data_IF_382688660298
#
_entry.id   IF_382688660298
#
_cell.length_a   1.000
_cell.length_b   1.000
_cell.length_c   1.000
_cell.angle_alpha   90.00
_cell.angle_beta   90.00
_cell.angle_gamma   90.00
#
_symmetry.space_group_name_H-M   'P 1'
#
loop_
_entity.id
_entity.type
_entity.pdbx_description
1 polymer ?
#
# COMPACT_ATOMS: atom_id res chain seq x y z
N UNK A 1 1.80 -24.94 -18.99
CA UNK A 1 1.79 -23.85 -20.03
C UNK A 1 0.42 -22.99 -19.65
N UNK A 2 1.00 -21.49 -18.54
CA UNK A 2 -0.12 -20.81 -18.27
C UNK A 2 -0.15 -20.17 -19.78
N UNK A 3 -1.97 -19.64 -20.32
CA UNK A 3 -1.67 -18.99 -21.40
C UNK A 3 -1.37 -17.12 -20.95
N UNK A 4 -0.46 -16.93 -21.37
CA UNK A 4 -0.24 -15.58 -21.62
C UNK A 4 -1.62 -14.94 -22.30
N UNK A 5 -2.42 -14.74 -20.84
CA UNK A 5 -3.77 -13.63 -21.01
C UNK A 5 -3.21 -11.78 -21.27
N UNK A 6 -3.22 -11.73 -22.58
CA UNK A 6 -2.81 -10.47 -23.01
C UNK A 6 -3.20 -9.36 -22.49
N UNK A 7 -2.15 -8.50 -22.22
CA UNK A 7 -2.27 -7.42 -20.93
C UNK A 7 -3.38 -6.32 -21.84
N UNK A 8 -4.48 -5.95 -20.97
CA UNK A 8 -5.18 -4.61 -21.75
C UNK A 8 -4.31 -3.56 -22.48
N UNK A 9 -4.67 -3.34 -23.40
CA UNK A 9 -3.88 -2.39 -23.74
C UNK A 9 -4.60 -0.95 -24.21
N UNK A 10 -4.12 -0.27 -23.34
CA UNK A 10 -4.80 1.49 -23.10
C UNK A 10 -4.46 2.56 -23.93
N UNK A 11 -4.54 2.74 -25.40
CA UNK A 11 -4.57 3.89 -25.96
C UNK A 11 -4.62 5.45 -24.99
N UNK A 12 -3.99 6.38 -25.28
CA UNK A 12 -3.72 7.39 -24.73
C UNK A 12 -3.38 8.64 -26.50
N UNK A 13 -4.61 9.14 -26.57
CA UNK A 13 -4.69 10.33 -27.49
C UNK A 13 -4.61 11.64 -27.09
N UNK A 14 -3.13 12.35 -26.99
CA UNK A 14 -3.32 14.02 -26.28
C UNK A 14 -2.59 14.52 -26.82
N UNK A 15 -2.85 15.17 -27.48
CA UNK A 15 -1.66 16.91 -28.18
C UNK A 15 -1.05 17.48 -27.14
N UNK A 16 -0.99 17.30 -25.45
CA UNK A 16 0.18 18.15 -24.53
C UNK A 16 1.19 16.57 -24.59
N UNK A 17 2.17 16.10 -25.43
CA UNK A 17 2.79 15.32 -25.60
C UNK A 17 3.56 14.98 -23.79
N UNK A 18 3.64 16.03 -23.20
CA UNK A 18 4.92 16.01 -22.02
C UNK A 18 3.93 15.34 -21.31
N UNK A 19 2.87 15.48 -21.25
CA UNK A 19 2.01 14.91 -19.87
C UNK A 19 1.45 13.43 -20.30
N UNK A 20 0.89 12.71 -21.97
CA UNK A 20 0.77 12.12 -22.49
C UNK A 20 2.31 11.00 -21.62
N UNK A 21 3.20 11.35 -22.16
CA UNK A 21 4.87 10.61 -21.92
C UNK A 21 4.88 10.48 -20.52
N UNK A 22 4.82 11.36 -20.00
CA UNK A 22 4.91 11.25 -18.40
C UNK A 22 3.63 10.27 -17.88
N UNK A 23 2.94 10.21 -18.15
CA UNK A 23 2.12 9.23 -17.50
C UNK A 23 1.98 7.76 -18.03
N UNK A 24 2.20 7.84 -19.34
CA UNK A 24 2.43 6.57 -19.90
C UNK A 24 4.06 5.97 -19.48
N UNK A 25 4.69 6.49 -19.51
CA UNK A 25 6.10 5.72 -18.20
C UNK A 25 5.79 5.57 -16.83
N UNK A 26 4.62 6.77 -16.34
CA UNK A 26 4.41 6.11 -14.92
C UNK A 26 3.78 5.23 -14.63
N UNK A 27 2.77 4.93 -15.96
CA UNK A 27 1.63 3.83 -15.87
C UNK A 27 2.27 2.46 -16.31
N UNK A 28 3.13 1.92 -17.10
CA UNK A 28 4.19 1.36 -17.61
C UNK A 28 4.93 0.82 -16.24
N UNK A 29 5.62 1.71 -15.68
CA UNK A 29 6.17 1.23 -14.43
C UNK A 29 5.59 0.55 -13.54
N UNK A 30 4.38 1.53 -13.12
CA UNK A 30 4.19 0.94 -11.57
C UNK A 30 2.80 -0.28 -12.16
N UNK A 31 2.42 -0.59 -12.76
CA UNK A 31 1.06 -0.63 -13.26
C UNK A 31 1.59 -1.73 -14.25
N UNK A 32 2.76 -2.28 -15.25
CA UNK A 32 2.93 -3.29 -16.10
C UNK A 32 2.37 -4.66 -15.87
N UNK A 33 2.36 -5.11 -14.93
CA UNK A 33 1.66 -6.52 -14.67
C UNK A 33 0.21 -6.43 -15.17
N UNK A 34 -0.62 -5.28 -14.95
CA UNK A 34 -2.17 -5.26 -15.02
C UNK A 34 -2.53 -4.73 -16.33
N UNK A 35 -2.21 -3.68 -16.72
CA UNK A 35 -2.06 -3.07 -18.18
C UNK A 35 -0.68 -2.74 -19.11
N UNK A 36 -0.90 -2.31 -20.30
CA UNK A 36 -0.23 -1.67 -21.05
C UNK A 36 -0.63 -0.62 -21.72
N UNK A 37 0.06 0.73 -21.55
CA UNK A 37 -0.39 2.01 -21.85
C UNK A 37 0.73 2.47 -23.15
N UNK A 38 0.52 2.81 -24.36
CA UNK A 38 1.27 3.42 -25.31
C UNK A 38 0.09 5.00 -25.89
N UNK A 39 1.24 5.86 -25.75
CA UNK A 39 0.69 7.12 -26.22
C UNK A 39 0.76 7.42 -27.80
N UNK A 40 -0.23 8.52 -28.54
CA UNK A 40 -0.10 8.93 -29.85
C UNK A 40 -0.34 10.06 -29.72
N UNK A 41 0.05 10.88 -30.55
CA UNK A 41 -0.09 12.56 -31.30
C UNK A 41 -1.57 12.64 -31.84
N UNK A 42 -1.68 11.95 -32.27
CA UNK A 42 -2.95 11.80 -33.13
C UNK A 42 -3.82 10.28 -33.37
N UNK A 43 -4.68 10.12 -33.81
CA UNK A 43 -5.15 8.40 -34.61
C UNK A 43 -4.59 8.09 -35.41
N UNK A 44 -4.24 9.18 -36.32
CA UNK A 44 -3.33 8.91 -38.34
C UNK A 44 -2.40 8.38 -38.05
N UNK A 45 -1.62 8.12 -36.54
CA UNK A 45 -0.22 7.43 -36.96
C UNK A 45 -0.57 6.40 -35.68
N UNK A 46 -1.83 5.68 -35.53
CA UNK A 46 -1.96 4.39 -35.08
C UNK A 46 -2.68 3.44 -36.77
N UNK A 47 -2.04 2.76 -36.12
CA UNK A 47 -2.75 1.61 -37.38
C UNK A 47 -3.60 0.63 -37.29
N UNK A 48 -4.69 0.47 -38.02
CA UNK A 48 -5.40 -0.89 -37.72
C UNK A 48 -5.23 -2.03 -37.00
N UNK A 49 -4.17 -2.07 -37.64
CA UNK A 49 -3.91 -3.28 -36.49
C UNK A 49 -3.33 -3.31 -34.97
N UNK A 50 -2.78 -2.03 -34.82
CA UNK A 50 -2.73 -1.59 -33.30
C UNK A 50 -4.38 -1.44 -32.64
N UNK A 51 -4.92 -0.86 -33.26
CA UNK A 51 -6.34 -0.66 -33.01
C UNK A 51 -7.21 -2.02 -32.82
N UNK A 52 -7.09 -3.02 -33.15
CA UNK A 52 -7.55 -4.64 -32.67
C UNK A 52 -7.32 -4.85 -31.48
N UNK A 53 -6.66 -4.40 -30.92
CA UNK A 53 -5.89 -4.94 -29.42
C UNK A 53 -6.29 -3.94 -28.12
N UNK A 54 -7.00 -2.77 -28.59
CA UNK A 54 -7.34 -1.64 -27.90
C UNK A 54 -8.25 -2.04 -26.68
N UNK A 55 -8.26 -1.98 -25.44
CA UNK A 55 -9.40 -2.32 -24.43
C UNK A 55 -10.19 -1.02 -24.34
N UNK A 56 -8.96 0.03 -23.91
CA UNK A 56 -9.07 1.36 -23.27
C UNK A 56 -8.68 2.27 -24.57
N UNK A 57 -9.78 3.74 -24.42
CA UNK A 57 -9.09 4.34 -25.53
C UNK A 57 -9.14 5.89 -24.85
N UNK A 58 -7.99 6.59 -24.18
CA UNK A 58 -8.62 8.11 -23.25
C UNK A 58 -7.99 9.03 -24.73
N UNK A 59 -8.51 10.41 -24.63
CA UNK A 59 -8.57 11.26 -25.79
C UNK A 59 -8.78 12.36 -24.63
N UNK A 60 -8.28 13.80 -25.26
CA UNK A 60 -8.41 14.75 -25.66
C UNK A 60 -9.90 15.07 -25.95
N UNK A 61 -10.31 16.58 -25.78
CA UNK A 61 -11.48 17.13 -26.67
C UNK A 61 -11.31 17.45 -28.14
N UNK A 62 -10.28 17.81 -28.50
CA UNK A 62 -9.04 17.69 -29.59
C UNK A 62 -9.72 16.88 -30.77
N UNK A 63 -9.59 15.01 -30.52
CA UNK A 63 -9.82 14.31 -30.91
C UNK A 63 -11.08 13.63 -31.69
N UNK A 64 -11.97 14.06 -30.21
CA UNK A 64 -12.99 13.33 -30.29
C UNK A 64 -13.79 13.19 -31.79
N UNK A 65 -13.32 13.82 -32.29
CA UNK A 65 -14.48 13.93 -34.22
C UNK A 65 -13.29 12.84 -34.86
N UNK A 66 -12.34 12.16 -34.28
CA UNK A 66 -11.21 11.65 -35.28
C UNK A 66 -11.90 9.97 -34.79
N UNK A 67 -12.47 9.64 -33.39
CA UNK A 67 -12.46 8.40 -32.70
C UNK A 67 -13.96 7.97 -34.22
N UNK A 68 -14.87 8.68 -34.58
CA UNK A 68 -16.10 8.52 -34.83
C UNK A 68 -15.59 7.71 -36.51
N UNK A 69 -14.16 8.15 -36.71
CA UNK A 69 -14.01 8.02 -38.51
C UNK A 69 -13.42 6.69 -38.31
N UNK A 70 -13.11 6.28 -37.28
CA UNK A 70 -12.19 4.48 -37.29
C UNK A 70 -13.44 3.42 -36.79
N UNK A 71 -12.62 2.23 -37.58
CA UNK A 71 -13.19 1.34 -36.00
C UNK A 71 -12.39 0.38 -35.10
N UNK A 72 -13.95 0.05 -34.30
CA UNK A 72 -13.24 -0.07 -33.10
C UNK A 72 -13.67 -1.32 -32.67
N UNK A 73 -12.45 -2.22 -31.46
CA UNK A 73 -13.31 -3.45 -30.74
C UNK A 73 -14.49 -3.11 -30.37
N UNK A 74 -15.81 -3.73 -30.50
CA UNK A 74 -16.81 -3.80 -29.93
C UNK A 74 -17.19 -3.55 -28.09
N UNK A 75 -15.67 -3.80 -27.11
CA UNK A 75 -15.26 -3.99 -26.46
C UNK A 75 -14.06 -3.10 -25.89
N UNK A 76 -13.78 -1.87 -26.79
CA UNK A 76 -12.98 -0.85 -26.61
C UNK A 76 -14.24 0.04 -25.66
N UNK A 77 -13.68 0.66 -24.12
CA UNK A 77 -13.88 1.54 -23.24
C UNK A 77 -13.28 2.93 -23.54
N UNK A 78 -14.10 3.85 -23.43
CA UNK A 78 -13.46 5.32 -24.18
C UNK A 78 -13.48 6.31 -23.24
N UNK A 79 -12.82 6.70 -22.59
CA UNK A 79 -12.68 8.11 -21.89
C UNK A 79 -12.02 9.43 -22.02
N UNK A 80 -12.80 10.42 -21.57
CA UNK A 80 -12.54 11.83 -22.38
C UNK A 80 -11.43 12.29 -21.30
N UNK A 81 -10.32 12.97 -21.46
CA UNK A 81 -9.49 13.16 -21.19
C UNK A 81 -9.71 14.95 -20.41
N UNK A 82 -10.09 15.35 -19.44
CA UNK A 82 -10.41 16.68 -19.20
C UNK A 82 -10.25 17.25 -17.30
N UNK A 83 -10.81 18.08 -17.12
CA UNK A 83 -10.62 18.28 -16.02
C UNK A 83 -11.11 17.69 -14.40
N UNK A 84 -12.25 17.51 -15.04
CA UNK A 84 -13.39 16.08 -13.88
C UNK A 84 -13.63 15.08 -14.22
N UNK A 85 -13.88 14.11 -13.35
CA UNK A 85 -13.86 12.45 -13.40
C UNK A 85 -15.24 12.57 -13.48
N UNK A 86 -15.70 11.73 -14.14
CA UNK A 86 -17.39 10.60 -14.30
C UNK A 86 -17.23 9.77 -14.96
N UNK A 87 -18.29 8.75 -14.83
CA UNK A 87 -18.47 7.76 -15.63
C UNK A 87 -17.45 7.54 -16.55
N UNK A 88 -17.47 8.61 -17.94
CA UNK A 88 -16.45 8.56 -18.95
C UNK A 88 -15.67 9.97 -19.19
N UNK A 89 -15.66 10.34 -18.30
CA UNK A 89 -13.97 11.49 -18.19
C UNK A 89 -13.67 10.83 -16.95
N UNK A 90 -11.98 11.40 -17.51
CA UNK A 90 -11.16 11.04 -16.06
C UNK A 90 -10.22 12.40 -16.03
N UNK A 91 -10.29 12.73 -14.75
CA UNK A 91 -9.29 13.62 -14.88
C UNK A 91 -7.72 13.93 -14.59
N UNK A 92 -7.40 15.06 -15.50
CA UNK A 92 -5.64 14.49 -15.73
C UNK A 92 -4.98 14.83 -14.53
N UNK A 93 -5.84 15.54 -13.33
CA UNK A 93 -5.07 15.74 -12.40
C UNK A 93 -5.73 14.88 -11.32
N UNK A 94 -6.30 13.46 -11.22
CA UNK A 94 -6.43 12.29 -10.51
C UNK A 94 -4.96 11.57 -9.93
N UNK A 95 -4.60 11.48 -9.07
CA UNK A 95 -3.56 10.42 -8.43
C UNK A 95 -3.35 9.59 -9.57
N UNK A 96 -2.14 9.04 -9.88
CA UNK A 96 -1.78 7.95 -10.80
C UNK A 96 -3.03 6.69 -10.32
N UNK A 97 -2.85 6.24 -9.23
CA UNK A 97 -3.67 5.17 -8.64
C UNK A 97 -5.33 5.19 -8.64
N UNK A 98 -5.92 6.20 -8.54
CA UNK A 98 -7.40 6.63 -8.73
C UNK A 98 -7.61 6.43 -10.13
N UNK A 99 -6.62 7.18 -11.19
CA UNK A 99 -6.75 7.18 -12.46
C UNK A 99 -6.78 5.94 -12.80
N UNK A 100 -5.68 4.55 -12.50
CA UNK A 100 -5.56 3.49 -13.16
C UNK A 100 -6.92 2.65 -12.69
N UNK A 101 -7.24 3.22 -11.55
CA UNK A 101 -8.54 2.22 -10.82
C UNK A 101 -9.95 2.45 -11.88
N UNK A 102 -9.85 4.12 -11.63
CA UNK A 102 -10.92 4.55 -12.64
C UNK A 102 -10.82 3.76 -14.19
N UNK A 103 -10.09 3.95 -14.74
CA UNK A 103 -9.82 3.25 -16.18
C UNK A 103 -9.97 2.19 -16.44
N UNK A 104 -9.55 1.16 -15.20
CA UNK A 104 -9.27 -0.40 -15.62
C UNK A 104 -10.94 -1.13 -14.84
N UNK A 105 -11.48 -0.18 -13.73
CA UNK A 105 -13.07 -0.75 -13.52
C UNK A 105 -14.02 -0.76 -14.87
N UNK A 106 -13.61 -0.27 -15.77
CA UNK A 106 -14.47 -0.55 -17.69
C UNK A 106 -14.24 -1.77 -18.34
N UNK A 107 -13.07 -2.53 -17.10
CA UNK A 107 -12.92 -3.68 -18.05
C UNK A 107 -13.55 -4.91 -17.55
N UNK A 108 -14.57 -4.70 -16.85
CA UNK A 108 -14.74 -5.49 -15.83
C UNK A 108 -16.39 -6.75 -16.89
N UNK A 109 -15.14 -7.82 -17.43
CA UNK A 109 -15.97 -9.44 -17.06
C UNK A 109 -14.27 -10.01 -16.95
N UNK A 110 -13.28 -9.70 -16.48
CA UNK A 110 -12.17 -10.23 -15.58
C UNK A 110 -12.17 -9.46 -14.70
N UNK A 111 -12.70 -9.88 -13.55
CA UNK A 111 -11.70 -9.76 -11.98
C UNK A 111 -10.74 -9.05 -12.09
N UNK A 112 -10.07 -8.03 -12.61
CA UNK A 112 -8.82 -7.67 -12.38
C UNK A 112 -8.13 -8.11 -11.13
N UNK A 113 -7.00 -9.15 -11.19
CA UNK A 113 -6.47 -9.36 -9.72
C UNK A 113 -6.32 -8.08 -9.27
N UNK A 114 -6.64 -8.14 -7.51
CA UNK A 114 -7.01 -6.93 -7.10
C UNK A 114 -5.70 -6.35 -7.10
N UNK A 115 -6.53 -4.29 -7.28
CA UNK A 115 -5.03 -3.77 -7.78
C UNK A 115 -4.46 -3.65 -6.61
N UNK A 116 -3.02 -3.94 -6.70
CA UNK A 116 -2.12 -3.93 -5.87
C UNK A 116 -2.21 -3.52 -4.45
N UNK A 117 -3.61 -3.77 -3.41
CA UNK A 117 -3.31 -2.94 -2.29
C UNK A 117 -2.23 -2.81 -1.88
N UNK A 118 -1.52 -1.71 -0.84
CA UNK A 118 -0.80 -0.67 -0.34
C UNK A 118 -1.04 -2.34 0.79
N UNK A 119 0.22 -3.09 1.36
CA UNK A 119 0.56 -4.48 1.76
C UNK A 119 1.11 -4.06 3.51
N UNK A 120 0.18 -3.79 4.43
CA UNK A 120 0.53 -3.70 6.12
C UNK A 120 0.92 -5.03 6.52
N UNK A 121 1.96 -5.14 7.20
CA UNK A 121 2.86 -6.29 7.61
C UNK A 121 2.80 -6.31 9.06
N UNK A 122 2.50 -7.08 9.88
CA UNK A 122 2.70 -7.19 11.50
C UNK A 122 3.77 -8.32 11.49
N UNK A 123 4.82 -7.52 12.64
CA UNK A 123 5.72 -8.73 12.85
C UNK A 123 5.43 -9.05 14.42
N UNK A 124 5.20 -10.34 15.27
CA UNK A 124 5.72 -10.69 16.64
C UNK A 124 6.43 -11.77 16.65
N UNK A 125 7.61 -11.22 16.98
CA UNK A 125 8.89 -11.87 17.42
C UNK A 125 9.25 -12.33 18.85
N UNK A 126 9.07 -13.65 19.43
CA UNK A 126 9.46 -14.07 21.02
C UNK A 126 11.14 -13.47 21.15
N UNK A 127 11.77 -13.89 20.29
CA UNK A 127 12.96 -13.57 20.14
C UNK A 127 13.86 -12.45 19.25
N UNK A 128 14.09 -11.32 20.39
CA UNK A 128 14.85 -9.76 19.62
C UNK A 128 15.19 -9.55 18.71
N UNK A 129 16.16 -10.51 18.47
CA UNK A 129 17.72 -10.73 17.38
C UNK A 129 16.71 -11.44 15.88
N UNK A 130 15.97 -12.00 16.07
CA UNK A 130 15.04 -13.14 15.06
C UNK A 130 14.20 -12.10 14.65
N UNK A 131 13.16 -10.80 15.20
CA UNK A 131 12.29 -9.92 14.95
C UNK A 131 13.50 -8.74 14.45
N UNK A 132 14.26 -8.78 14.96
CA UNK A 132 14.82 -7.60 14.35
C UNK A 132 16.09 -7.49 13.13
N UNK A 133 16.14 -8.57 12.80
CA UNK A 133 16.55 -9.61 11.74
C UNK A 133 15.60 -9.80 9.94
N UNK A 134 14.99 -9.47 11.39
CA UNK A 134 13.34 -9.91 10.02
C UNK A 134 12.47 -8.19 10.07
N UNK A 135 12.55 -7.55 10.53
CA UNK A 135 11.92 -6.29 10.39
C UNK A 135 13.30 -5.53 9.49
N UNK A 136 14.44 -5.89 9.83
CA UNK A 136 15.51 -5.23 8.72
C UNK A 136 15.52 -5.55 7.26
N UNK A 137 15.54 -7.10 7.30
CA UNK A 137 14.99 -7.58 5.83
C UNK A 137 13.92 -7.19 5.41
N UNK A 138 12.91 -6.94 6.13
CA UNK A 138 11.69 -6.53 5.52
C UNK A 138 11.88 -5.27 5.25
N UNK A 139 11.83 -4.22 5.15
CA UNK A 139 12.27 -2.89 5.31
C UNK A 139 13.27 -2.76 4.17
N UNK A 140 14.71 -3.15 3.88
CA UNK A 140 15.71 -3.72 2.84
C UNK A 140 14.70 -3.66 1.51
N UNK A 141 13.64 -5.01 1.77
CA UNK A 141 13.17 -5.65 0.59
C UNK A 141 12.29 -4.77 0.05
N UNK A 142 11.42 -4.14 0.74
CA UNK A 142 10.57 -3.24 0.37
C UNK A 142 11.03 -1.91 0.02
N UNK A 143 12.45 -1.37 -0.01
CA UNK A 143 12.80 -0.30 -0.80
C UNK A 143 14.00 -0.92 -1.85
N UNK A 144 14.27 -1.69 -1.97
CA UNK A 144 14.68 -2.33 -2.98
C UNK A 144 13.71 -2.55 -4.29
N UNK A 145 12.43 -3.04 -3.55
CA UNK A 145 10.97 -3.06 -4.66
C UNK A 145 10.75 -1.48 -5.38
N UNK A 146 11.22 -0.54 -4.23
CA UNK A 146 10.94 0.73 -4.95
C UNK A 146 9.62 1.75 -4.11
N UNK A 147 9.52 1.13 -2.86
CA UNK A 147 8.29 1.46 -1.82
C UNK A 147 8.84 1.86 -1.22
N UNK A 148 7.57 3.10 -0.87
CA UNK A 148 7.85 3.85 -0.05
C UNK A 148 7.45 2.86 1.57
N UNK A 149 8.46 2.90 2.24
CA UNK A 149 8.39 1.78 3.69
C UNK A 149 7.57 2.76 5.15
N UNK A 150 6.95 2.55 5.50
CA UNK A 150 6.32 2.68 6.94
C UNK A 150 7.00 1.40 8.21
N UNK A 151 7.49 2.22 8.65
CA UNK A 151 8.00 1.51 9.82
C UNK A 151 7.67 1.86 11.45
N UNK A 152 6.43 1.43 11.80
CA UNK A 152 5.48 1.48 13.10
C UNK A 152 6.40 0.72 14.25
N UNK A 153 6.99 0.72 14.79
CA UNK A 153 7.25 -0.21 16.13
C UNK A 153 5.90 0.15 17.22
N UNK A 154 5.54 -0.92 17.67
CA UNK A 154 4.45 -0.78 18.80
C UNK A 154 5.56 -1.62 20.13
N UNK A 155 6.49 -0.75 20.74
CA UNK A 155 7.43 -1.45 21.24
C UNK A 155 8.05 -0.80 22.54
N UNK A 156 8.15 -1.16 23.30
CA UNK A 156 9.72 0.10 24.68
C UNK A 156 10.54 0.52 23.55
N UNK A 157 11.22 1.55 23.61
CA UNK A 157 11.93 2.83 22.69
C UNK A 157 13.42 2.25 22.65
N UNK A 158 13.11 1.28 24.26
CA UNK A 158 14.75 0.66 23.95
C UNK A 158 14.84 -0.45 23.11
N UNK A 159 13.82 -1.00 22.59
CA UNK A 159 13.85 -1.88 22.20
C UNK A 159 13.91 -1.71 20.60
N UNK A 160 13.70 -0.55 20.40
CA UNK A 160 13.74 -0.51 18.92
C UNK A 160 14.74 -0.29 18.13
N UNK A 161 14.82 -1.81 16.80
CA UNK A 161 15.66 -1.46 16.05
C UNK A 161 16.57 -0.13 15.46
N UNK A 162 17.61 0.09 15.47
CA UNK A 162 18.07 1.43 14.80
C UNK A 162 17.53 2.48 14.82
N UNK A 163 16.73 2.55 16.02
CA UNK A 163 15.95 3.84 16.85
C UNK A 163 16.71 5.00 16.68
N UNK A 164 16.29 5.95 15.47
CA UNK A 164 16.68 7.92 14.96
C UNK A 164 15.92 8.29 16.03
N UNK A 165 16.50 9.26 16.82
CA UNK A 165 15.83 10.78 17.61
C UNK A 165 15.32 11.48 15.98
N UNK A 166 14.32 12.26 16.34
CA UNK A 166 14.07 13.55 15.91
C UNK A 166 13.76 14.63 16.82
N UNK A 167 14.34 15.79 16.47
CA UNK A 167 14.84 16.67 17.42
C UNK A 167 13.26 17.45 17.17
N UNK A 168 12.41 17.39 16.54
CA UNK A 168 11.46 18.81 15.92
C UNK A 168 10.31 18.08 15.49
N UNK A 169 8.80 18.24 15.96
CA UNK A 169 7.82 18.20 15.93
C UNK A 169 6.94 17.33 16.43
N UNK A 170 5.88 17.12 16.35
CA UNK A 170 4.76 16.31 17.06
C UNK A 170 5.23 14.58 17.56
N UNK A 171 5.47 13.85 18.48
CA UNK A 171 5.61 12.76 18.49
C UNK A 171 4.84 11.62 19.13
N UNK A 172 4.66 10.12 18.88
CA UNK A 172 3.83 9.48 18.43
C UNK A 172 2.97 9.38 20.21
N UNK A 173 3.42 10.58 21.23
CA UNK A 173 3.07 10.16 22.63
C UNK A 173 1.98 11.10 22.10
N UNK A 174 2.17 12.15 21.72
CA UNK A 174 1.28 13.29 21.20
C UNK A 174 -0.06 12.87 20.26
N UNK A 175 0.22 12.12 19.21
CA UNK A 175 -0.77 11.52 18.22
C UNK A 175 -1.65 10.16 19.57
N UNK A 176 -1.21 9.83 20.05
CA UNK A 176 -1.97 8.51 21.19
C UNK A 176 -2.77 9.42 21.66
N UNK A 177 -1.97 10.35 22.82
CA UNK A 177 -2.86 11.32 23.37
C UNK A 177 -4.24 12.09 22.68
N UNK A 178 -3.94 12.57 21.63
CA UNK A 178 -4.88 13.36 20.48
C UNK A 178 -6.25 12.40 20.45
N UNK A 179 -5.61 10.55 20.50
CA UNK A 179 -6.29 9.71 19.86
C UNK A 179 -7.37 9.27 20.75
N UNK A 180 -6.99 9.49 21.89
CA UNK A 180 -7.31 8.90 23.51
C UNK A 180 -8.79 10.01 23.92
N UNK A 181 -7.71 11.29 23.95
CA UNK A 181 -9.08 12.09 23.72
C UNK A 181 -10.01 12.69 22.91
N UNK A 182 -10.38 11.89 22.18
CA UNK A 182 -11.26 12.21 21.01
C UNK A 182 -11.24 13.01 20.44
N UNK A 183 -9.94 13.76 20.07
CA UNK A 183 -9.33 14.57 19.34
C UNK A 183 -10.03 14.17 17.67
N UNK A 184 -10.46 15.05 16.73
CA UNK A 184 -10.41 14.56 15.41
C UNK A 184 -8.97 14.28 14.82
N UNK A 185 -8.68 12.98 14.25
CA UNK A 185 -7.28 12.90 14.28
C UNK A 185 -7.37 12.42 12.59
N UNK A 186 -6.34 12.37 11.78
CA UNK A 186 -6.41 12.22 10.34
C UNK A 186 -5.23 11.39 9.90
N UNK A 187 -5.21 11.17 8.70
CA UNK A 187 -4.13 10.25 8.69
C UNK A 187 -3.29 11.35 7.97
N UNK A 188 -3.28 12.41 8.01
CA UNK A 188 -2.28 14.18 7.21
C UNK A 188 -1.61 14.22 8.92
N UNK A 189 -1.99 14.03 10.05
CA UNK A 189 -1.17 13.99 11.46
C UNK A 189 -0.49 12.85 11.64
N UNK A 190 -0.47 11.96 11.13
CA UNK A 190 0.36 10.91 11.48
C UNK A 190 1.32 10.56 10.57
N UNK A 191 0.85 11.57 9.15
CA UNK A 191 2.25 12.04 8.15
C UNK A 191 3.15 12.83 9.51
N UNK A 192 2.85 13.73 10.29
CA UNK A 192 3.44 15.31 10.67
C UNK A 192 4.00 14.62 11.79
N UNK A 193 3.46 13.31 12.25
CA UNK A 193 4.21 13.00 13.33
C UNK A 193 5.91 11.78 12.85
N UNK A 194 5.54 11.66 11.59
CA UNK A 194 6.12 10.48 10.98
C UNK A 194 7.71 11.53 10.10
N UNK A 195 8.80 11.03 10.15
CA UNK A 195 9.74 11.49 9.46
C UNK A 195 10.41 10.48 8.82
N UNK A 196 11.62 10.86 7.61
CA UNK A 196 12.29 10.03 6.92
C UNK A 196 13.66 9.69 8.16
N UNK A 197 13.55 8.38 8.07
CA UNK A 197 14.70 7.91 8.78
C UNK A 197 16.19 8.02 7.18
N UNK A 198 17.44 7.81 7.88
CA UNK A 198 18.82 8.09 7.50
C UNK A 198 18.98 6.77 6.44
N UNK A 199 17.90 5.61 6.85
CA UNK A 199 18.20 4.28 6.14
C UNK A 199 17.26 4.66 4.58
N UNK A 200 15.93 5.51 4.93
CA UNK A 200 15.07 6.06 3.79
C UNK A 200 13.95 5.38 4.03
N UNK A 201 13.77 4.64 5.10
CA UNK A 201 11.80 4.15 5.42
C UNK A 201 11.30 5.46 6.31
N UNK A 202 9.93 5.91 6.45
CA UNK A 202 9.48 6.47 7.42
C UNK A 202 9.67 6.04 8.62
N UNK A 203 9.40 6.85 9.71
CA UNK A 203 9.24 5.94 11.06
C UNK A 203 8.19 7.50 11.92
N UNK A 204 7.63 6.98 13.14
CA UNK A 204 7.29 8.34 13.93
C UNK A 204 8.39 8.44 15.03
N UNK A 205 8.46 10.11 14.98
CA UNK A 205 8.84 10.47 16.06
C UNK A 205 8.40 9.58 17.54
N UNK A 206 9.87 9.25 17.98
CA UNK A 206 9.37 8.25 19.33
C UNK A 206 8.37 9.37 20.14
N UNK A 207 7.77 8.02 21.24
CA UNK A 207 7.52 8.58 22.52
C UNK A 207 8.26 9.12 23.45
N UNK A 208 7.77 10.31 24.30
CA UNK A 208 8.64 10.66 25.18
C UNK A 208 8.91 10.03 26.70
N UNK A 209 7.94 9.25 26.49
CA UNK A 209 8.61 7.82 27.36
C UNK A 209 8.82 6.17 27.10
N UNK A 210 9.74 5.80 27.44
CA UNK A 210 9.85 4.48 26.47
C UNK A 210 8.68 3.53 26.68
N UNK A 211 7.99 3.67 27.79
CA UNK A 211 6.59 2.61 27.75
C UNK A 211 5.16 3.14 27.46
N UNK A 212 5.12 4.64 26.88
CA UNK A 212 3.93 5.04 26.40
C UNK A 212 3.41 3.70 25.66
N UNK A 213 3.95 3.73 24.35
CA UNK A 213 3.29 2.68 23.26
C UNK A 213 2.76 1.37 23.92
N UNK A 214 3.42 0.70 25.04
CA UNK A 214 2.69 -0.43 25.52
C UNK A 214 1.73 -0.50 26.51
N UNK A 215 1.46 0.81 27.19
CA UNK A 215 0.81 1.47 28.09
C UNK A 215 -0.76 2.14 27.45
N UNK A 216 -0.47 2.51 26.23
CA UNK A 216 -1.63 2.97 25.83
C UNK A 216 -2.96 1.55 25.62
N UNK A 217 -4.17 2.10 25.71
CA UNK A 217 -5.00 1.58 25.77
C UNK A 217 -5.45 0.58 24.24
N UNK A 218 -5.70 -0.68 23.78
CA UNK A 218 -5.68 -1.22 23.28
C UNK A 218 -6.57 -0.96 21.95
N UNK A 219 -7.74 -0.14 22.41
CA UNK A 219 -9.09 1.00 21.74
C UNK A 219 -7.90 1.51 20.89
N UNK A 220 -6.84 2.83 21.45
CA UNK A 220 -6.36 3.66 20.81
C UNK A 220 -4.96 3.11 19.84
N UNK A 221 -4.57 1.67 19.89
CA UNK A 221 -3.79 1.35 19.71
C UNK A 221 -4.46 0.90 18.43
N UNK A 222 -5.28 0.41 18.61
CA UNK A 222 -6.55 -0.10 16.80
C UNK A 222 -6.59 0.97 15.69
N UNK A 223 -7.17 2.13 16.82
CA UNK A 223 -7.19 3.36 16.08
C UNK A 223 -5.71 3.79 15.45
N UNK A 224 -4.68 4.14 15.95
CA UNK A 224 -3.36 4.23 15.38
C UNK A 224 -3.16 3.42 13.91
N UNK A 225 -3.30 1.95 14.32
CA UNK A 225 -3.22 1.01 13.46
C UNK A 225 -4.71 1.55 11.83
N UNK A 226 -5.66 1.44 12.16
CA UNK A 226 -6.52 2.23 11.15
C UNK A 226 -6.16 3.61 10.54
N UNK A 227 -5.45 4.52 11.24
CA UNK A 227 -4.86 5.95 10.94
C UNK A 227 -3.97 5.37 9.27
N UNK A 228 -2.98 4.52 10.30
CA UNK A 228 -2.08 3.75 9.18
C UNK A 228 -2.47 3.27 7.70
N UNK A 229 -3.62 2.42 7.82
CA UNK A 229 -4.01 1.90 6.92
C UNK A 229 -5.22 2.58 5.92
N UNK A 230 -5.68 4.10 6.73
CA UNK A 230 -5.98 4.88 5.64
C UNK A 230 -5.16 5.61 4.73
N UNK A 231 -4.22 5.96 5.65
CA UNK A 231 -2.72 6.75 4.75
C UNK A 231 -1.98 5.91 3.77
N UNK A 232 -2.13 4.49 3.75
CA UNK A 232 -1.66 3.82 2.98
C UNK A 232 -1.98 3.23 1.74
N UNK A 233 -3.82 3.21 1.98
CA UNK A 233 -4.90 3.34 0.92
C UNK A 233 -4.59 4.31 0.27
N UNK A 234 -4.82 5.77 0.78
CA UNK A 234 -4.24 7.01 0.13
C UNK A 234 -3.27 7.26 -0.81
N UNK A 235 -2.60 6.31 -0.43
CA UNK A 235 -0.80 6.67 -0.56
C UNK A 235 -0.50 5.98 -2.34
N UNK A 236 -1.54 4.61 -2.66
CA UNK A 236 -1.68 3.49 -3.35
C UNK A 236 -0.60 2.70 -3.07
N UNK A 237 -0.23 1.73 -3.99
CA UNK A 237 0.63 0.39 -4.03
C UNK A 237 1.90 0.29 -4.03
N UNK A 238 2.83 0.76 -4.28
CA UNK A 238 3.54 1.62 -3.81
C UNK A 238 4.15 1.73 -2.31
N UNK A 239 3.26 1.85 -1.31
CA UNK A 239 3.41 2.18 0.04
C UNK A 239 3.01 0.70 0.74
N UNK A 240 3.99 0.75 1.90
CA UNK A 240 3.96 -0.43 2.70
C UNK A 240 4.37 0.22 4.05
N UNK A 241 3.51 -0.64 4.68
CA UNK A 241 3.57 -0.67 6.49
C UNK A 241 4.26 -2.27 7.16
N UNK A 242 5.46 -1.94 7.74
CA UNK A 242 5.64 -2.57 8.77
C UNK A 242 5.23 -2.50 10.18
N UNK A 243 4.57 -3.04 10.89
CA UNK A 243 4.48 -3.18 12.40
C UNK A 243 5.29 -3.84 13.19
N UNK A 244 6.36 -3.31 14.26
CA UNK A 244 6.61 -4.50 15.02
C UNK A 244 6.26 -4.57 16.26
N UNK A 245 5.54 -5.44 16.43
CA UNK A 245 5.11 -5.53 18.38
C UNK A 245 5.59 -6.17 19.49
N UNK A 246 6.15 -5.71 20.10
CA UNK A 246 7.15 -6.25 21.57
C UNK A 246 5.85 -6.06 22.48
N UNK A 247 6.04 -6.96 23.60
CA UNK A 247 5.69 -6.43 25.17
C UNK A 247 4.12 -6.04 25.09
N UNK A 248 3.27 -6.46 24.53
CA UNK A 248 1.72 -6.38 24.40
C UNK A 248 1.23 -7.31 24.69
N UNK A 249 -0.01 -7.17 25.26
CA UNK A 249 -0.92 -8.90 25.64
C UNK A 249 -1.04 -9.12 24.15
N UNK A 250 -1.04 -10.52 24.02
CA UNK A 250 -1.60 -11.36 22.80
C UNK A 250 -2.65 -11.17 22.24
N UNK A 251 -3.81 -10.61 22.98
CA UNK A 251 -5.26 -10.51 22.73
C UNK A 251 -5.66 -9.21 22.04
N UNK A 252 -4.23 -7.86 21.93
CA UNK A 252 -4.10 -6.92 21.22
C UNK A 252 -3.70 -6.96 21.18
N UNK A 253 -2.13 -8.17 20.06
CA UNK A 253 -1.74 -8.43 18.89
C UNK A 253 -2.33 -8.81 18.55
N UNK A 254 -3.71 -9.84 18.66
CA UNK A 254 -4.81 -10.51 17.96
C UNK A 254 -5.39 -8.94 16.92
N UNK A 255 -6.18 -8.46 18.15
CA UNK A 255 -6.57 -7.01 17.83
C UNK A 255 -6.51 -6.22 16.16
N UNK A 256 -4.91 -6.00 16.57
CA UNK A 256 -4.19 -4.61 15.83
C UNK A 256 -4.02 -5.58 14.27
N UNK A 257 -3.63 -6.91 14.62
CA UNK A 257 -2.96 -8.27 13.89
C UNK A 257 -4.49 -8.16 12.47
N UNK A 258 -5.69 -8.30 13.18
CA UNK A 258 -6.65 -8.44 12.27
C UNK A 258 -6.80 -7.40 11.17
N UNK A 259 -6.75 -6.13 11.14
CA UNK A 259 -6.03 -5.07 10.46
C UNK A 259 -4.75 -5.26 9.24
N UNK A 260 -4.16 -6.43 9.65
CA UNK A 260 -2.92 -6.42 8.60
C UNK A 260 -3.00 -7.34 7.44
N UNK A 261 -2.44 -7.62 6.34
CA UNK A 261 -2.55 -8.32 5.72
C UNK A 261 -1.91 -9.55 5.86
N UNK A 262 -0.71 -9.26 6.61
CA UNK A 262 -0.04 -10.77 6.97
C UNK A 262 0.49 -10.02 8.95
N UNK A 263 0.13 -11.92 9.30
CA UNK A 263 1.15 -11.55 10.42
C UNK A 263 2.45 -12.35 10.43
N UNK A 264 3.45 -11.87 10.83
CA UNK A 264 4.79 -12.68 10.60
C UNK A 264 4.93 -12.59 12.60
N UNK A 265 5.32 -14.43 12.42
CA UNK A 265 5.98 -14.85 13.62
C UNK A 265 6.22 -15.77 14.02
N UNK A 266 7.77 -15.32 15.08
CA UNK A 266 8.84 -15.87 15.17
C UNK A 266 8.56 -16.20 16.46
N UNK A 267 8.21 -17.97 16.37
CA UNK A 267 8.11 -19.04 17.44
C UNK A 267 8.92 -19.65 17.82
N UNK A 268 9.82 -19.38 18.79
CA UNK A 268 10.87 -20.19 19.47
C UNK A 268 10.37 -21.80 19.49
N UNK A 269 11.40 -22.27 19.23
CA UNK A 269 11.18 -23.67 18.33
C UNK A 269 11.03 -24.60 20.12
N UNK A 270 11.74 -24.89 20.82
CA UNK A 270 11.16 -26.24 21.41
C UNK A 270 11.51 -25.41 22.91
N UNK A 271 11.76 -23.90 22.98
CA UNK A 271 11.77 -23.66 25.03
C UNK A 271 10.32 -22.86 25.22
N UNK A 272 9.40 -22.90 24.18
CA UNK A 272 8.45 -21.47 24.69
C UNK A 272 7.86 -23.40 25.84
N UNK A 273 6.86 -22.52 26.79
CA UNK A 273 6.12 -23.34 27.56
C UNK A 273 4.58 -23.85 26.73
N UNK A 274 4.13 -24.52 27.29
CA UNK A 274 2.76 -24.96 26.40
C UNK A 274 2.19 -24.80 26.77
N UNK A 275 1.55 -23.40 27.65
CA UNK A 275 0.54 -22.38 28.07
C UNK A 275 0.88 -21.05 27.08
N UNK A 276 1.94 -20.51 26.67
CA UNK A 276 2.04 -19.66 25.81
C UNK A 276 2.11 -19.94 24.37
N UNK A 277 2.35 -21.19 24.08
CA UNK A 277 2.14 -21.86 22.92
C UNK A 277 0.35 -22.13 22.94
N UNK A 278 -0.45 -22.43 23.59
CA UNK A 278 -1.94 -22.39 23.62
C UNK A 278 -2.38 -20.93 23.43
N UNK A 279 -1.69 -19.87 24.47
CA UNK A 279 -2.12 -18.48 23.97
C UNK A 279 -1.85 -18.06 22.75
N UNK A 280 -1.02 -18.48 22.26
CA UNK A 280 -0.23 -17.95 20.73
C UNK A 280 -1.85 -18.52 19.86
N UNK A 281 -1.82 -20.05 19.97
CA UNK A 281 -2.98 -20.92 18.82
C UNK A 281 -4.63 -20.28 19.31
N UNK A 282 -4.84 -19.54 20.86
CA UNK A 282 -5.84 -18.96 20.74
C UNK A 282 -6.11 -17.60 20.19
N UNK A 283 -5.14 -16.79 20.75
CA UNK A 283 -4.90 -15.46 19.57
C UNK A 283 -5.37 -15.70 17.65
N UNK A 284 -4.78 -16.69 17.32
CA UNK A 284 -4.74 -17.11 15.54
C UNK A 284 -6.08 -17.49 15.69
N UNK A 285 -6.63 -17.81 16.38
CA UNK A 285 -8.31 -18.23 16.03
C UNK A 285 -8.93 -17.50 16.26
N UNK A 286 -8.37 -15.98 16.77
CA UNK A 286 -9.20 -14.50 16.59
C UNK A 286 -9.22 -13.92 15.12
N UNK A 287 -8.40 -14.19 14.39
CA UNK A 287 -7.91 -13.75 13.10
C UNK A 287 -8.76 -13.85 12.13
N UNK A 288 -9.08 -13.06 11.53
CA UNK A 288 -10.09 -12.73 9.89
C UNK A 288 -9.59 -13.75 9.14
N UNK A 289 -9.57 -14.28 8.18
CA UNK A 289 -9.21 -15.20 6.92
C UNK A 289 -8.26 -13.85 5.86
N UNK A 290 -8.54 -12.77 6.01
CA UNK A 290 -7.84 -12.05 5.21
C UNK A 290 -6.71 -11.81 5.97
N UNK A 291 -6.53 -12.08 7.14
CA UNK A 291 -4.79 -12.01 7.85
C UNK A 291 -4.08 -13.20 7.70
N UNK A 292 -2.97 -13.07 6.85
CA UNK A 292 -2.09 -14.36 6.91
C UNK A 292 -1.03 -14.44 7.87
N UNK A 293 -1.59 -15.87 8.10
CA UNK A 293 -0.57 -16.13 9.09
C UNK A 293 0.80 -16.55 8.55
N UNK A 294 2.07 -15.70 9.11
CA UNK A 294 3.60 -17.00 8.86
C UNK A 294 4.44 -16.79 9.78
N UNK A 295 4.91 -18.27 9.72
CA UNK A 295 6.21 -18.57 10.52
C UNK A 295 7.24 -18.14 10.10
N UNK A 296 8.11 -17.33 10.58
CA UNK A 296 9.96 -16.99 10.35
C UNK A 296 9.78 -18.20 10.73
N UNK A 297 10.46 -18.73 10.56
CA UNK A 297 11.54 -19.95 10.45
C UNK A 297 12.61 -19.92 9.61
N UNK A 298 13.78 -18.98 10.41
CA UNK A 298 15.07 -18.80 10.21
C UNK A 298 15.28 -20.32 9.65
N UNK A 299 16.25 -19.93 8.58
CA UNK A 299 16.88 -21.58 7.47
C UNK A 299 18.16 -21.43 8.16
N UNK A 300 18.67 -22.15 9.37
CA UNK A 300 19.72 -22.42 10.09
C UNK A 300 20.90 -22.29 9.04
#
# INVERSE_FOLDING_TARGET
MLTDASRPLVLLIDETTEFALRLTQSVNRGWSEHLNMKQADSLSKVSEHELRDVSICLFSHAHAAELETRRWPEKTAFFLLCDETDERKVSRYLPLSEFVTHIAGSLTESPLAPARRAVMDMVLGFDRHARDRYVRKAIQKGLAAGHTVYFMPLMPTYLIPDAELSENGDTLSDLLLALETGIEVTEKHLGHVCFMHSKGYFQPRLPERADDLISAEPETLERLILLLRARLEKSGPEHTALIACDSLPLDTVGRLAAHCDTLALDVPGTDMSALTRQDIDLMLTTLPSSCHVRETVDPQ
#
